data_IF_758931474022
#
_entry.id   IF_758931474022
#
_cell.length_a   1.000
_cell.length_b   1.000
_cell.length_c   1.000
_cell.angle_alpha   90.00
_cell.angle_beta   90.00
_cell.angle_gamma   90.00
#
_symmetry.space_group_name_H-M   'P 1'
#
loop_
_entity.id
_entity.type
_entity.pdbx_description
1 polymer ?
#
# COMPACT_ATOMS: atom_id res chain seq x y z
N UNK A 1 29.13 4.19 4.70
CA UNK A 1 28.38 3.73 3.51
C UNK A 1 27.85 4.88 2.78
N UNK A 2 26.78 5.88 3.61
CA UNK A 2 26.52 7.20 2.38
C UNK A 2 27.54 7.75 1.69
N UNK A 3 28.88 7.85 2.16
CA UNK A 3 29.85 8.35 1.28
C UNK A 3 30.44 7.58 0.34
N UNK A 4 30.39 6.07 0.55
CA UNK A 4 31.00 5.42 -0.82
C UNK A 4 29.64 5.64 -1.93
N UNK A 5 28.60 5.55 -1.79
CA UNK A 5 27.36 5.85 -2.27
C UNK A 5 27.44 7.15 -3.46
N UNK A 6 27.62 8.12 -2.31
CA UNK A 6 27.76 9.61 -3.07
C UNK A 6 29.11 9.44 -3.98
N UNK A 7 30.12 9.11 -3.84
CA UNK A 7 31.60 9.28 -4.94
C UNK A 7 31.59 7.89 -5.98
N UNK A 8 30.96 6.84 -5.20
CA UNK A 8 30.59 6.16 -7.49
C UNK A 8 29.32 7.14 -8.15
N UNK A 9 28.23 7.91 -7.09
CA UNK A 9 27.21 8.55 -8.02
C UNK A 9 28.19 9.86 -8.82
N UNK A 10 28.56 9.99 -8.25
CA UNK A 10 29.68 11.27 -8.86
C UNK A 10 30.59 10.98 -10.36
N UNK A 11 31.37 10.02 -10.31
CA UNK A 11 31.77 9.24 -11.49
C UNK A 11 30.84 8.99 -12.49
N UNK A 12 29.96 8.75 -12.52
CA UNK A 12 29.13 8.36 -13.40
C UNK A 12 27.70 9.18 -13.97
N UNK A 13 28.70 10.37 -14.30
CA UNK A 13 27.65 11.65 -14.23
C UNK A 13 26.65 11.52 -15.51
N UNK A 14 25.93 10.34 -16.01
CA UNK A 14 25.20 10.12 -17.16
C UNK A 14 24.19 9.06 -16.67
N UNK A 15 24.63 8.50 -15.21
CA UNK A 15 23.01 7.59 -14.68
C UNK A 15 22.53 8.22 -13.64
N UNK A 16 22.24 9.83 -13.79
CA UNK A 16 21.52 10.33 -12.14
C UNK A 16 20.27 9.34 -12.18
N UNK A 17 19.47 8.71 -12.92
CA UNK A 17 18.64 7.76 -12.86
C UNK A 17 18.29 6.56 -11.90
N UNK A 18 19.91 5.76 -11.44
CA UNK A 18 20.56 5.28 -11.16
C UNK A 18 20.33 5.38 -9.43
N UNK A 19 20.30 6.55 -9.22
CA UNK A 19 20.46 6.98 -7.54
C UNK A 19 18.98 6.71 -6.75
N UNK A 20 17.78 6.70 -7.29
CA UNK A 20 16.70 6.79 -6.93
C UNK A 20 15.82 5.53 -6.85
N UNK A 21 16.69 4.28 -8.03
CA UNK A 21 15.94 3.43 -8.06
C UNK A 21 15.75 2.12 -7.11
N UNK A 22 17.25 2.15 -6.12
CA UNK A 22 17.26 1.34 -5.11
C UNK A 22 17.36 2.00 -3.48
N UNK A 23 16.79 3.48 -3.34
CA UNK A 23 17.18 3.96 -1.81
C UNK A 23 15.97 4.36 -1.34
N UNK A 24 15.45 3.13 -0.25
CA UNK A 24 14.58 3.75 0.33
C UNK A 24 14.46 5.06 1.61
N UNK A 25 14.19 5.76 1.09
CA UNK A 25 14.15 6.93 2.11
C UNK A 25 13.83 6.84 3.75
N UNK A 26 14.92 7.47 3.97
CA UNK A 26 15.03 7.82 5.75
C UNK A 26 14.23 7.26 6.72
N UNK A 27 12.94 8.02 6.18
CA UNK A 27 11.26 7.61 7.14
C UNK A 27 10.91 6.05 7.03
N UNK A 28 11.09 5.61 5.66
CA UNK A 28 11.09 4.71 5.29
C UNK A 28 11.31 3.42 5.71
N UNK A 29 12.97 3.69 5.94
CA UNK A 29 13.38 2.53 6.81
C UNK A 29 13.37 2.85 8.48
N UNK A 30 13.17 3.77 8.99
CA UNK A 30 12.78 4.00 10.34
C UNK A 30 11.54 3.63 10.43
N UNK A 31 10.42 3.48 9.70
CA UNK A 31 9.62 2.87 10.49
C UNK A 31 8.90 1.16 9.73
N UNK A 32 10.59 0.57 9.00
CA UNK A 32 10.42 -0.67 9.06
C UNK A 32 11.30 -1.08 9.91
N UNK A 33 12.50 -0.99 11.15
CA UNK A 33 12.83 -0.79 12.15
C UNK A 33 11.82 -0.39 13.31
N UNK A 34 10.78 0.06 13.12
CA UNK A 34 9.56 0.29 14.21
C UNK A 34 8.82 -0.67 13.85
N UNK A 35 8.45 -1.64 13.08
CA UNK A 35 8.09 -2.86 13.16
C UNK A 35 8.85 -3.60 13.37
N UNK A 36 10.03 -4.21 13.19
CA UNK A 36 10.53 -5.10 13.44
C UNK A 36 10.63 -4.92 15.23
N UNK A 37 10.82 -3.94 15.61
CA UNK A 37 10.68 -3.40 17.01
C UNK A 37 9.53 -3.97 17.89
N UNK A 38 8.15 -3.67 16.65
CA UNK A 38 6.96 -4.28 17.41
C UNK A 38 6.81 -5.70 17.47
N UNK A 39 7.39 -6.46 16.40
CA UNK A 39 7.31 -7.58 16.62
C UNK A 39 8.07 -8.52 17.43
N UNK A 40 8.80 -7.88 18.40
CA UNK A 40 9.58 -8.59 19.40
C UNK A 40 8.51 -8.92 20.72
N UNK A 41 7.57 -8.44 20.63
CA UNK A 41 6.23 -8.04 21.77
C UNK A 41 4.86 -8.37 21.32
N UNK A 42 5.01 -8.79 20.19
CA UNK A 42 3.53 -9.08 19.48
C UNK A 42 2.84 -10.38 20.47
N UNK A 43 1.00 -10.35 20.16
CA UNK A 43 0.34 -11.26 20.44
C UNK A 43 0.04 -11.84 19.05
N UNK A 44 0.38 -13.52 18.53
CA UNK A 44 -0.11 -13.98 17.16
C UNK A 44 -1.73 -13.52 16.99
N UNK A 45 -2.02 -13.80 15.83
CA UNK A 45 -3.61 -13.33 16.04
C UNK A 45 -3.70 -11.77 15.08
N UNK A 46 -5.11 -11.87 15.27
CA UNK A 46 -5.75 -10.79 14.89
C UNK A 46 -5.56 -9.86 13.69
N UNK A 47 -5.75 -9.11 13.19
CA UNK A 47 -6.01 -8.22 11.87
C UNK A 47 -4.54 -7.51 11.56
N UNK A 48 -3.64 -8.05 10.85
CA UNK A 48 -2.89 -6.81 10.09
C UNK A 48 -3.26 -6.09 9.30
N UNK A 49 -2.63 -4.75 9.00
CA UNK A 49 -3.14 -3.56 7.79
C UNK A 49 -1.55 -3.61 7.38
N UNK A 50 -1.61 -3.68 6.22
CA UNK A 50 -0.52 -3.89 5.13
C UNK A 50 -0.35 -3.16 4.13
N UNK A 51 0.13 -2.00 3.96
CA UNK A 51 0.68 -1.51 2.90
C UNK A 51 1.51 0.01 2.73
N UNK A 52 1.04 0.71 1.95
CA UNK A 52 1.51 2.53 2.20
C UNK A 52 1.60 2.95 3.13
N UNK A 53 1.30 4.56 2.63
CA UNK A 53 1.38 5.89 3.52
C UNK A 53 -0.46 5.83 3.85
N UNK A 54 -1.36 5.35 3.11
CA UNK A 54 -2.66 5.37 3.64
C UNK A 54 -2.88 4.33 4.11
N UNK A 55 -2.00 3.54 4.68
CA UNK A 55 -2.38 2.26 5.65
C UNK A 55 -1.54 3.25 6.61
N UNK A 56 0.13 3.41 6.76
CA UNK A 56 0.34 3.79 8.11
C UNK A 56 -0.14 4.92 8.76
N UNK A 57 -0.64 6.24 7.78
CA UNK A 57 -1.39 7.08 8.81
C UNK A 57 -2.61 7.04 9.38
N UNK A 58 -3.22 5.59 8.89
CA UNK A 58 -4.44 5.03 9.81
C UNK A 58 -4.73 4.72 11.06
N UNK A 59 -5.39 5.74 11.72
CA UNK A 59 -5.44 5.57 13.28
C UNK A 59 -6.60 4.16 13.39
N UNK A 60 -6.13 3.25 13.49
CA UNK A 60 -6.43 2.16 13.78
C UNK A 60 -7.53 1.82 14.61
N UNK A 61 -7.09 2.48 16.06
CA UNK A 61 -8.36 2.31 17.34
C UNK A 61 -9.25 3.45 17.09
N UNK A 62 -9.27 4.74 16.13
CA UNK A 62 -10.33 5.25 15.75
C UNK A 62 -11.21 4.57 14.79
N UNK A 63 -10.98 4.08 13.65
CA UNK A 63 -11.44 3.69 12.58
C UNK A 63 -12.11 2.23 12.66
N UNK A 64 -10.80 1.81 13.45
CA UNK A 64 -11.42 0.41 13.44
C UNK A 64 -11.28 0.13 15.19
N UNK A 65 -12.48 0.33 16.02
CA UNK A 65 -12.41 0.09 17.01
C UNK A 65 -12.71 -1.29 17.63
N UNK A 66 -14.03 -1.90 16.89
CA UNK A 66 -14.18 -3.78 16.64
C UNK A 66 -13.26 -4.38 16.55
N UNK A 67 -12.42 -4.31 16.29
CA UNK A 67 -11.33 -4.82 16.17
C UNK A 67 -10.11 -4.98 17.47
N UNK A 68 -10.25 -5.78 18.27
CA UNK A 68 -9.28 -5.82 19.43
C UNK A 68 -8.31 -5.73 19.22
N UNK A 69 -7.60 -7.34 18.71
CA UNK A 69 -6.24 -7.02 17.86
C UNK A 69 -6.28 -6.61 16.65
N UNK A 70 -5.35 -5.33 16.50
CA UNK A 70 -5.05 -5.42 14.85
C UNK A 70 -3.70 -4.40 15.22
N UNK A 71 -2.85 -4.65 14.14
CA UNK A 71 -1.12 -4.27 13.92
C UNK A 71 -1.11 -3.29 12.54
N UNK A 72 -0.73 -2.11 12.57
CA UNK A 72 -0.40 -1.52 11.54
C UNK A 72 0.89 -1.72 10.81
N UNK A 73 0.64 -2.15 10.17
CA UNK A 73 2.17 -2.61 8.58
C UNK A 73 1.98 -2.04 8.12
N UNK A 74 1.47 -0.94 7.64
CA UNK A 74 1.80 0.42 6.75
C UNK A 74 3.15 0.82 6.82
N UNK A 75 3.58 1.28 5.24
CA UNK A 75 4.94 1.66 5.49
C UNK A 75 4.81 2.57 4.16
N UNK A 76 5.20 4.64 4.75
CA UNK A 76 5.11 5.18 3.49
C UNK A 76 6.09 4.96 2.26
N UNK A 77 5.54 5.72 1.37
CA UNK A 77 5.98 5.69 0.08
C UNK A 77 6.88 4.73 -0.02
N UNK A 78 6.40 3.30 -0.12
CA UNK A 78 6.43 2.09 -0.46
C UNK A 78 6.47 1.73 -2.05
N UNK A 79 6.89 0.64 -2.29
CA UNK A 79 6.28 -0.04 -3.52
C UNK A 79 5.86 -1.64 -3.24
N UNK A 80 4.95 -1.86 -4.27
CA UNK A 80 4.78 -3.40 -3.97
C UNK A 80 5.87 -4.47 -4.20
N UNK A 81 6.83 -3.94 -4.74
CA UNK A 81 7.97 -4.97 -5.23
C UNK A 81 8.98 -5.38 -3.73
N UNK A 82 9.12 -3.90 -3.03
CA UNK A 82 9.80 -3.78 -2.00
C UNK A 82 8.89 -3.84 -0.34
N UNK A 83 7.95 -3.69 -0.84
CA UNK A 83 6.77 -4.40 0.57
C UNK A 83 6.76 -5.72 0.14
N UNK A 84 6.75 -6.59 -0.72
CA UNK A 84 6.89 -7.91 -1.03
C UNK A 84 8.47 -8.55 -0.19
N UNK A 85 9.32 -8.00 -0.51
CA UNK A 85 10.37 -8.56 0.43
C UNK A 85 10.72 -7.77 1.93
N UNK A 86 9.47 -7.23 2.47
CA UNK A 86 9.38 -7.32 3.90
C UNK A 86 8.46 -8.10 4.14
N UNK A 87 7.88 -9.24 3.64
CA UNK A 87 6.79 -9.77 4.38
C UNK A 87 6.83 -10.19 5.25
N UNK A 88 7.93 -11.24 5.82
CA UNK A 88 8.26 -11.62 7.24
C UNK A 88 8.14 -10.58 8.54
N UNK A 89 8.90 -9.38 8.15
CA UNK A 89 8.57 -8.78 9.14
C UNK A 89 6.80 -7.91 9.19
N UNK A 90 6.31 -7.86 7.91
CA UNK A 90 5.25 -6.86 7.95
C UNK A 90 3.85 -7.90 8.37
N UNK A 91 4.30 -9.22 7.66
CA UNK A 91 2.48 -10.10 8.24
C UNK A 91 2.91 -11.44 8.54
N UNK A 92 4.28 -12.33 8.38
CA UNK A 92 4.05 -13.75 8.57
C UNK A 92 4.30 -13.89 10.31
N UNK A 93 5.47 -13.42 10.85
CA UNK A 93 5.77 -13.30 12.33
C UNK A 93 4.52 -12.97 13.48
N UNK A 94 3.48 -12.25 12.29
CA UNK A 94 1.71 -12.05 13.57
C UNK A 94 1.34 -13.22 13.13
N UNK A 95 1.44 -14.33 12.56
CA UNK A 95 0.50 -15.19 12.64
C UNK A 95 -0.97 -14.53 12.24
N UNK A 96 -1.54 -14.07 11.36
CA UNK A 96 -2.39 -13.29 11.40
C UNK A 96 -4.12 -13.91 11.24
N UNK A 97 -5.21 -13.67 11.47
CA UNK A 97 -6.49 -14.31 10.78
C UNK A 97 -6.62 -13.33 9.88
N UNK A 98 -6.31 -11.89 10.30
CA UNK A 98 -6.78 -11.46 8.56
C UNK A 98 -5.79 -10.51 8.57
N UNK A 99 -5.39 -10.19 7.09
CA UNK A 99 -4.95 -9.25 6.66
C UNK A 99 -5.33 -8.34 5.59
N UNK A 100 -5.67 -6.77 5.81
CA UNK A 100 -6.01 -6.11 5.11
C UNK A 100 -4.80 -5.56 4.16
N UNK A 101 -4.65 -5.58 3.00
CA UNK A 101 -3.60 -5.51 1.87
C UNK A 101 -4.34 -4.10 1.03
N UNK A 102 -3.13 -3.17 0.88
CA UNK A 102 -3.86 -2.09 0.15
C UNK A 102 -2.11 -1.39 -0.42
N UNK A 103 -1.86 -1.77 -1.57
CA UNK A 103 -0.71 -1.10 -2.13
C UNK A 103 -0.95 -0.78 -4.03
N UNK A 104 0.27 0.22 -4.62
CA UNK A 104 0.29 0.07 -5.90
C UNK A 104 0.22 1.09 -6.36
N UNK A 105 -0.35 2.89 -5.55
CA UNK A 105 -0.36 3.77 -5.82
C UNK A 105 1.03 4.49 -5.71
N UNK A 106 2.25 3.78 -4.94
CA UNK A 106 3.56 4.80 -5.34
C UNK A 106 4.50 3.80 -6.72
N UNK A 107 4.27 2.85 -6.76
CA UNK A 107 4.54 2.07 -8.30
C UNK A 107 4.31 2.96 -9.05
N UNK A 108 2.70 3.35 -9.30
CA UNK A 108 2.62 4.57 -10.34
C UNK A 108 3.03 5.44 -10.31
N UNK A 109 3.54 6.12 -9.22
CA UNK A 109 3.94 8.08 -9.21
C UNK A 109 5.37 8.04 -9.01
N UNK A 110 5.94 6.53 -8.88
CA UNK A 110 7.14 6.63 -8.86
C UNK A 110 7.89 6.33 -10.64
N UNK A 111 9.46 6.85 -9.64
CA UNK A 111 9.78 6.33 -11.81
C UNK A 111 10.36 5.25 -11.75
N UNK A 112 10.23 4.86 -11.12
CA UNK A 112 10.29 2.64 -11.07
C UNK A 112 9.21 2.32 -12.71
N UNK A 113 8.11 3.05 -12.68
CA UNK A 113 7.21 2.86 -13.78
C UNK A 113 7.12 1.76 -13.82
N UNK A 114 6.49 0.90 -13.02
CA UNK A 114 5.94 -0.93 -12.69
C UNK A 114 4.60 -0.74 -14.01
N UNK A 115 4.45 -1.18 -14.28
CA UNK A 115 2.81 -1.54 -15.16
C UNK A 115 1.98 -1.80 -14.48
N UNK A 116 0.38 -2.10 -14.21
CA UNK A 116 -0.31 -2.49 -13.70
C UNK A 116 -0.21 -3.95 -13.78
N UNK A 117 0.04 -4.76 -14.28
CA UNK A 117 0.23 -6.20 -14.29
C UNK A 117 1.49 -6.49 -13.67
N UNK A 118 2.66 -5.57 -13.69
CA UNK A 118 3.80 -6.02 -12.62
C UNK A 118 3.42 -6.10 -11.18
N UNK A 119 2.79 -4.95 -11.00
CA UNK A 119 1.97 -4.25 -9.30
C UNK A 119 0.71 -5.70 -9.03
N UNK A 120 0.23 -5.90 -9.83
CA UNK A 120 -0.39 -7.23 -9.62
C UNK A 120 0.38 -8.58 -9.67
N UNK A 121 1.19 -8.50 -10.13
CA UNK A 121 1.80 -9.89 -9.91
C UNK A 121 2.89 -9.92 -8.46
N UNK A 122 3.32 -8.97 -8.13
CA UNK A 122 4.14 -8.49 -7.07
C UNK A 122 3.33 -8.81 -5.77
N UNK A 123 1.87 -7.96 -5.99
CA UNK A 123 0.35 -8.59 -4.94
C UNK A 123 0.26 -10.33 -4.86
N UNK A 124 0.39 -10.65 -6.12
CA UNK A 124 -0.13 -12.06 -5.98
C UNK A 124 0.64 -13.06 -5.18
N UNK A 125 2.25 -12.89 -5.88
CA UNK A 125 2.88 -13.26 -4.86
C UNK A 125 3.12 -12.65 -3.45
N UNK A 126 2.87 -12.03 -3.24
CA UNK A 126 2.41 -10.91 -1.51
C UNK A 126 1.40 -12.62 -0.98
N UNK A 127 0.19 -12.02 -1.75
CA UNK A 127 -0.70 -13.13 -1.25
C UNK A 127 -0.33 -14.23 -1.19
N UNK A 128 0.26 -15.29 -2.23
CA UNK A 128 0.94 -16.71 -1.88
C UNK A 128 1.83 -16.63 -0.80
N UNK A 129 2.51 -16.04 -0.56
CA UNK A 129 3.37 -15.96 0.24
C UNK A 129 2.52 -16.43 1.90
N UNK A 130 1.92 -15.36 1.66
CA UNK A 130 1.00 -15.42 3.03
C UNK A 130 0.01 -16.42 3.14
N UNK A 131 -0.51 -16.91 2.32
CA UNK A 131 -1.14 -17.96 2.30
C UNK A 131 -0.33 -19.24 2.45
N UNK A 132 0.51 -19.80 2.26
CA UNK A 132 1.39 -20.37 2.34
C UNK A 132 2.08 -20.89 3.54
N UNK A 133 2.44 -19.53 4.71
CA UNK A 133 2.95 -19.45 5.90
C UNK A 133 1.98 -19.02 6.83
N UNK A 134 1.01 -18.85 6.61
CA UNK A 134 0.04 -18.45 7.61
C UNK A 134 -1.89 -19.13 7.21
N UNK A 135 -2.10 -20.28 6.93
CA UNK A 135 -2.58 -21.09 6.10
C UNK A 135 -4.38 -20.92 6.62
N UNK A 136 -4.80 -20.16 7.36
CA UNK A 136 -5.74 -19.62 8.02
C UNK A 136 -6.30 -18.57 7.41
N UNK A 137 -5.10 -17.19 7.13
CA UNK A 137 -5.30 -16.04 6.88
C UNK A 137 -6.32 -15.81 6.19
N UNK A 138 -7.50 -14.97 6.39
CA UNK A 138 -8.32 -14.32 5.05
C UNK A 138 -7.66 -13.21 4.52
N UNK A 139 -7.64 -13.05 3.41
CA UNK A 139 -6.91 -11.76 2.99
C UNK A 139 -7.85 -10.82 2.20
N UNK A 140 -8.03 -9.58 2.22
CA UNK A 140 -8.57 -8.43 1.98
C UNK A 140 -7.74 -7.69 1.11
N UNK A 141 -7.63 -7.95 0.56
CA UNK A 141 -7.45 -7.00 -1.09
C UNK A 141 -8.31 -5.79 -1.45
N UNK A 142 -7.72 -4.73 -1.07
CA UNK A 142 -7.88 -2.91 -1.22
C UNK A 142 -7.58 -2.48 -2.59
N UNK A 143 -8.59 -1.97 -3.21
CA UNK A 143 -8.10 -1.22 -4.38
C UNK A 143 -7.47 -0.15 -4.34
N UNK A 144 -6.36 0.48 -4.66
CA UNK A 144 -5.96 2.04 -4.61
C UNK A 144 -6.59 2.83 -4.86
N UNK A 145 -6.33 4.17 -4.16
CA UNK A 145 -7.61 5.06 -3.74
C UNK A 145 -7.44 5.90 -5.36
N UNK A 146 -8.43 6.31 -5.88
CA UNK A 146 -8.13 7.50 -6.28
C UNK A 146 -7.59 8.67 -5.63
N UNK A 147 -6.67 9.60 -6.89
CA UNK A 147 -5.93 11.18 -6.55
C UNK A 147 -6.57 12.28 -7.24
N UNK A 148 -6.28 13.29 -6.77
CA UNK A 148 -6.58 14.78 -7.50
C UNK A 148 -5.73 14.72 -8.69
N UNK A 149 -5.31 14.03 -9.54
CA UNK A 149 -4.98 14.28 -10.86
C UNK A 149 -3.71 15.53 -10.75
N UNK A 150 -4.63 16.59 -11.06
CA UNK A 150 -4.47 18.33 -10.81
C UNK A 150 -2.60 18.57 -9.86
N UNK A 151 -2.85 17.35 -8.89
CA UNK A 151 -1.49 17.70 -7.98
C UNK A 151 -0.90 16.30 -7.52
N UNK A 152 -1.04 15.39 -7.94
CA UNK A 152 -0.50 13.51 -7.69
C UNK A 152 -0.51 12.76 -8.93
N UNK A 153 -1.29 13.26 -10.37
CA UNK A 153 -1.31 12.73 -11.42
C UNK A 153 -0.03 12.91 -12.68
N UNK A 154 0.11 12.18 -13.27
CA UNK A 154 2.23 12.07 -14.29
C UNK A 154 1.79 12.91 -14.72
N UNK A 155 0.47 14.62 -15.04
CA UNK A 155 0.14 15.62 -15.75
C UNK A 155 1.01 16.51 -14.61
N UNK A 156 0.57 16.78 -13.25
CA UNK A 156 1.40 17.50 -12.61
C UNK A 156 2.95 17.03 -12.26
N UNK A 157 3.42 15.99 -12.26
CA UNK A 157 4.26 16.04 -11.07
C UNK A 157 5.59 15.80 -12.13
N UNK A 158 5.02 15.43 -13.40
CA UNK A 158 5.70 14.62 -14.54
C UNK A 158 6.51 13.57 -14.07
N UNK A 159 6.13 13.05 -13.22
CA UNK A 159 6.56 11.44 -12.56
C UNK A 159 5.81 10.17 -12.56
N UNK A 160 6.11 9.26 -12.84
CA UNK A 160 5.63 7.83 -13.31
C UNK A 160 4.50 7.98 -13.89
N UNK A 161 2.93 7.22 -13.67
CA UNK A 161 2.06 6.71 -14.85
C UNK A 161 0.44 6.85 -14.03
N UNK A 162 0.89 7.52 -12.21
CA UNK A 162 -0.47 7.53 -12.06
C UNK A 162 -1.19 8.53 -12.60
N UNK A 163 -2.50 7.61 -12.58
CA UNK A 163 -3.84 8.36 -12.79
C UNK A 163 -5.20 7.49 -12.40
N UNK A 164 -6.15 8.26 -12.38
CA UNK A 164 -7.51 7.52 -11.93
C UNK A 164 -7.40 6.34 -12.49
N UNK A 165 -7.20 6.29 -14.36
CA UNK A 165 -7.39 4.97 -14.80
C UNK A 165 -6.41 4.51 -14.72
N UNK A 166 -5.56 4.51 -14.64
CA UNK A 166 -4.08 3.18 -14.34
C UNK A 166 -4.34 2.89 -13.11
N UNK A 167 -4.84 3.23 -11.74
CA UNK A 167 -5.03 2.80 -10.84
C UNK A 167 -6.43 2.18 -10.42
N UNK A 168 -7.21 2.13 -11.18
CA UNK A 168 -8.64 1.25 -11.77
C UNK A 168 -8.37 0.07 -12.57
N UNK A 169 -6.98 0.46 -13.30
CA UNK A 169 -6.16 -0.84 -14.35
C UNK A 169 -5.51 -1.54 -13.03
N UNK A 170 -4.96 -1.28 -12.00
CA UNK A 170 -4.63 -2.19 -10.89
C UNK A 170 -5.46 -3.04 -10.47
N UNK A 171 -6.49 -2.52 -10.55
CA UNK A 171 -7.58 -3.14 -9.32
C UNK A 171 -8.02 -4.18 -10.64
N UNK A 172 -7.98 -3.61 -11.81
CA UNK A 172 -8.53 -4.52 -12.67
C UNK A 172 -7.69 -6.26 -12.71
N UNK A 173 -6.57 -5.52 -12.66
CA UNK A 173 -5.69 -6.48 -13.00
C UNK A 173 -5.28 -7.63 -11.69
N UNK A 174 -5.71 -7.16 -10.42
CA UNK A 174 -6.09 -7.93 -9.37
C UNK A 174 -7.27 -9.33 -9.53
N UNK A 175 -8.70 -8.54 -10.57
CA UNK A 175 -9.98 -9.48 -10.76
C UNK A 175 -9.20 -10.50 -11.50
N UNK A 176 -8.21 -10.10 -12.60
CA UNK A 176 -7.86 -10.83 -13.49
C UNK A 176 -6.99 -12.50 -13.29
N UNK A 177 -5.78 -12.18 -12.16
CA UNK A 177 -4.70 -12.82 -11.40
C UNK A 177 -4.59 -13.32 -10.24
N UNK A 178 -5.67 -12.97 -9.62
CA UNK A 178 -6.38 -13.37 -8.10
C UNK A 178 -7.50 -13.82 -8.19
N UNK A 179 -7.67 -14.74 -8.52
CA UNK A 179 -8.80 -15.71 -8.53
C UNK A 179 -9.19 -16.56 -7.60
N UNK A 180 -8.39 -16.09 -6.14
CA UNK A 180 -8.88 -16.77 -4.95
C UNK A 180 -9.60 -16.97 -3.90
N UNK A 181 -10.34 -18.49 -3.51
CA UNK A 181 -11.59 -18.07 -2.69
C UNK A 181 -10.86 -17.42 -1.46
N UNK A 182 -9.68 -17.86 -0.95
CA UNK A 182 -9.34 -16.97 0.23
C UNK A 182 -8.90 -15.42 0.44
N UNK A 183 -8.77 -14.90 -0.67
CA UNK A 183 -9.03 -13.58 -1.02
C UNK A 183 -10.40 -12.90 -1.20
N UNK A 184 -10.46 -11.49 -0.79
CA UNK A 184 -12.06 -10.71 -1.10
C UNK A 184 -11.37 -9.73 -1.83
N UNK A 185 -11.28 -9.60 -2.70
CA UNK A 185 -11.74 -7.82 -3.32
C UNK A 185 -12.21 -6.65 -2.87
N UNK A 186 -12.02 -5.77 -2.51
CA UNK A 186 -12.67 -4.35 -1.97
C UNK A 186 -12.09 -3.51 -2.97
N UNK A 187 -13.27 -2.89 -3.21
CA UNK A 187 -13.38 -1.19 -4.19
C UNK A 187 -13.36 -0.69 -3.42
N UNK A 188 -12.83 0.40 -2.71
CA UNK A 188 -13.27 1.67 -2.04
C UNK A 188 -13.22 3.13 -3.03
N UNK A 189 -12.69 2.83 -4.45
CA UNK A 189 -12.63 3.63 -5.01
C UNK A 189 -14.08 4.55 -5.39
N UNK A 190 -14.92 4.60 -5.43
CA UNK A 190 -16.22 5.27 -5.80
C UNK A 190 -16.36 6.15 -3.94
N UNK A 191 -15.89 5.70 -3.04
CA UNK A 191 -16.27 5.86 -1.82
C UNK A 191 -15.83 7.54 -1.51
N UNK A 192 -14.62 7.89 -2.40
CA UNK A 192 -13.97 8.91 -2.20
C UNK A 192 -14.55 9.57 -3.53
N UNK A 193 -15.07 9.47 -4.34
CA UNK A 193 -16.08 10.32 -5.45
C UNK A 193 -17.30 10.42 -5.36
N UNK A 194 -17.41 11.74 -6.29
CA UNK A 194 -18.86 12.19 -6.69
C UNK A 194 -19.61 11.11 -7.83
N UNK A 195 -20.97 11.23 -7.92
CA UNK A 195 -21.57 10.77 -8.18
C UNK A 195 -21.21 10.35 -9.51
N UNK A 196 -20.57 11.58 -10.20
CA UNK A 196 -19.90 11.63 -11.50
C UNK A 196 -18.27 10.53 -12.03
N UNK A 197 -17.62 9.88 -11.04
CA UNK A 197 -16.86 9.45 -10.38
C UNK A 197 -15.72 9.89 -10.77
N UNK A 198 -15.90 11.39 -10.27
CA UNK A 198 -14.16 12.50 -9.94
C UNK A 198 -14.12 12.29 -8.61
N UNK A 199 -12.87 12.47 -8.08
CA UNK A 199 -12.36 12.29 -6.43
C UNK A 199 -13.07 13.71 -5.70
N UNK A 200 -13.24 13.42 -4.70
CA UNK A 200 -13.58 14.79 -3.25
C UNK A 200 -12.75 15.47 -3.27
N UNK A 201 -12.42 17.08 -3.69
CA UNK A 201 -10.99 17.36 -2.99
C UNK A 201 -11.37 17.75 -1.61
N UNK A 202 -12.75 17.54 -0.84
CA UNK A 202 -12.47 17.69 0.80
C UNK A 202 -11.94 16.42 1.38
N UNK A 203 -12.22 15.13 0.43
CA UNK A 203 -11.04 14.14 1.71
C UNK A 203 -9.60 14.12 1.53
N UNK A 204 -8.91 14.91 0.99
CA UNK A 204 -7.63 14.86 0.86
C UNK A 204 -7.00 16.06 1.30
N UNK A 205 -5.71 15.80 1.94
CA UNK A 205 -5.07 16.75 2.40
C UNK A 205 -4.36 17.40 1.53
N UNK A 206 -3.68 16.69 0.37
CA UNK A 206 -2.27 16.82 -0.13
C UNK A 206 -3.49 16.12 -1.49
N UNK A 207 -4.03 15.86 -1.57
CA UNK A 207 -4.19 15.14 -3.25
C UNK A 207 -4.12 13.87 -3.33
N UNK A 208 -3.26 13.16 -2.64
CA UNK A 208 -2.96 12.05 -2.09
C UNK A 208 -3.34 11.27 -1.32
N UNK A 209 -2.97 12.10 -0.54
CA UNK A 209 -3.19 11.72 1.18
C UNK A 209 -4.42 11.48 1.42
N UNK A 210 -5.59 11.23 2.30
CA UNK A 210 -6.80 11.37 3.12
C UNK A 210 -6.83 12.13 4.18
N UNK A 211 -7.98 12.94 4.17
CA UNK A 211 -8.07 13.03 5.58
C UNK A 211 -9.21 12.49 6.52
N UNK A 212 -9.53 13.00 7.67
CA UNK A 212 -10.51 12.30 8.67
C UNK A 212 -11.85 11.53 7.86
N UNK A 213 -12.02 12.58 7.04
CA UNK A 213 -13.67 12.58 6.26
C UNK A 213 -13.31 11.22 4.99
N UNK A 214 -11.99 11.42 4.50
CA UNK A 214 -11.82 10.36 3.61
C UNK A 214 -11.42 9.06 4.35
N UNK A 215 -10.81 9.28 5.62
CA UNK A 215 -10.80 7.84 6.24
C UNK A 215 -12.02 7.16 6.58
N UNK A 216 -13.26 8.07 7.29
CA UNK A 216 -14.25 7.45 7.16
C UNK A 216 -15.11 6.78 6.27
N UNK A 217 -14.87 7.44 4.70
CA UNK A 217 -15.44 7.07 3.56
C UNK A 217 -14.94 5.81 3.43
N UNK A 218 -13.97 5.57 3.34
CA UNK A 218 -12.79 4.51 2.84
C UNK A 218 -12.97 3.21 3.75
N UNK A 219 -13.06 3.67 4.99
CA UNK A 219 -12.79 2.07 6.16
C UNK A 219 -14.46 1.66 6.15
N UNK A 220 -15.35 2.75 5.65
CA UNK A 220 -16.47 2.13 6.04
C UNK A 220 -17.24 1.05 5.11
N UNK A 221 -16.23 1.23 3.96
CA UNK A 221 -16.61 -0.08 2.94
C UNK A 221 -15.38 -1.50 3.07
N UNK A 222 -14.52 -0.89 3.79
CA UNK A 222 -13.90 -2.02 4.34
C UNK A 222 -14.45 -3.05 5.61
N UNK A 223 -14.78 -2.14 6.29
CA UNK A 223 -15.85 -2.68 7.43
C UNK A 223 -17.41 -3.46 7.17
N UNK A 224 -17.57 -3.43 5.93
CA UNK A 224 -18.75 -4.58 5.57
C UNK A 224 -18.43 -5.54 5.43
N UNK A 225 -17.05 -5.72 4.94
CA UNK A 225 -16.44 -7.37 4.74
C UNK A 225 -15.77 -7.87 5.03
N UNK A 226 -14.84 -7.14 6.81
CA UNK A 226 -14.23 -7.56 7.30
C UNK A 226 -14.61 -8.11 8.79
N UNK A 227 -15.76 -7.19 8.70
CA UNK A 227 -16.79 -7.38 10.24
C UNK A 227 -18.02 -8.59 10.14
N UNK A 228 -18.50 -8.69 8.66
CA UNK A 228 -19.16 -9.85 8.74
C UNK A 228 -18.46 -11.08 8.73
#
# INVERSE_FOLDING_TARGET
MLKYVQEEISVKENMKYLTNHYQLREFTLIRMLEIINQNKNITPGGTVFYGDSITEYCDLDKYYPEIETKYNCGIAGITSGILLNFIDEGVIKYQPKNVVLMIGTNDLGNTVMESPRDIALNVKETIEIIHYNCLDTKIYLVAPLPCLEMLHGYKATKQGLRSNDTLKMVFKEYKNIIPYDYVTLINPFMALCNKKGQPVENYYLDGLHINDDGYRAYTGVIKEKLID
#
